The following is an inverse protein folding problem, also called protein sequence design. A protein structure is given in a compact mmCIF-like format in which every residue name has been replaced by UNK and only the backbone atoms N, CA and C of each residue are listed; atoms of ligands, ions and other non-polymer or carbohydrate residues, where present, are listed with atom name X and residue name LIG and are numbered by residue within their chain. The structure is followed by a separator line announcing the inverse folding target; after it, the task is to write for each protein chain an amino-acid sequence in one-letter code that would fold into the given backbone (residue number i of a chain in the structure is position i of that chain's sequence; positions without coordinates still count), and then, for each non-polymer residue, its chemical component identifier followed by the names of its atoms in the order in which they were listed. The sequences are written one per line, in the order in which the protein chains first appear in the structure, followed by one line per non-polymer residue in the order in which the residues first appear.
data_IF_855388095763
#
_entry.id   IF_855388095763
#
_cell.length_a   1.000
_cell.length_b   1.000
_cell.length_c   1.000
_cell.angle_alpha   90.00
_cell.angle_beta   90.00
_cell.angle_gamma   90.00
#
_symmetry.space_group_name_H-M   'P 1'
#
loop_
_entity.id
_entity.type
_entity.pdbx_description
1 polymer ?
#
# COMPACT_ATOMS: atom_id res chain seq x y z
N UNK A 1 -8.74 -2.30 -6.41
CA UNK A 1 -8.21 -1.15 -6.43
C UNK A 1 -7.01 -1.55 -4.76
N UNK A 2 -5.45 -1.15 -4.77
CA UNK A 2 -5.19 -1.56 -3.79
C UNK A 2 -4.97 -0.01 -2.85
N UNK A 3 -5.20 -0.22 -0.92
CA UNK A 3 -5.36 0.75 -0.26
C UNK A 3 -3.69 0.08 0.76
N UNK A 4 -3.52 1.37 1.62
CA UNK A 4 -2.78 1.32 2.56
C UNK A 4 -4.05 0.84 3.98
N UNK A 5 -3.29 0.18 4.75
CA UNK A 5 -4.13 -0.25 5.90
C UNK A 5 -3.10 -0.26 6.82
N UNK A 6 -3.22 0.35 8.04
CA UNK A 6 -2.72 -0.24 9.27
C UNK A 6 -3.66 -1.15 10.48
N UNK A 7 -3.01 -1.95 11.03
CA UNK A 7 -3.62 -2.82 11.83
C UNK A 7 -2.85 -2.82 13.12
N UNK A 8 -3.74 -2.37 14.16
CA UNK A 8 -3.63 -2.47 15.67
C UNK A 8 -3.47 -4.12 15.95
N UNK A 9 -1.95 -4.49 16.68
CA UNK A 9 -1.84 -5.65 17.48
C UNK A 9 -1.54 -5.68 18.67
N UNK A 10 -1.96 -6.37 19.77
CA UNK A 10 -1.60 -6.35 20.89
C UNK A 10 0.05 -6.65 21.15
N UNK A 11 0.84 -7.62 20.24
CA UNK A 11 1.72 -8.61 20.42
C UNK A 11 2.60 -8.46 19.46
N UNK A 12 4.02 -8.54 18.94
CA UNK A 12 4.68 -9.03 17.57
C UNK A 12 4.82 -10.45 17.74
N UNK A 13 4.30 -10.98 18.52
CA UNK A 13 3.88 -12.85 18.15
C UNK A 13 3.32 -12.95 17.41
N UNK A 14 3.38 -14.09 16.24
CA UNK A 14 1.88 -14.57 15.57
C UNK A 14 1.51 -13.16 14.55
N UNK A 15 2.43 -12.50 14.04
CA UNK A 15 1.79 -11.17 13.45
C UNK A 15 0.60 -11.68 12.33
N UNK A 16 1.18 -12.52 11.81
CA UNK A 16 0.18 -12.87 10.40
C UNK A 16 -1.27 -13.81 11.16
N UNK A 17 -1.14 -14.46 11.73
CA UNK A 17 -2.32 -15.24 12.31
C UNK A 17 -2.93 -13.97 13.65
N UNK A 18 -1.99 -12.99 14.07
CA UNK A 18 -3.32 -11.82 14.63
C UNK A 18 -3.74 -10.77 13.49
N UNK A 19 -3.09 -10.70 12.07
CA UNK A 19 -3.72 -9.86 11.62
C UNK A 19 -4.88 -10.36 10.44
N UNK A 20 -4.70 -11.82 10.45
CA UNK A 20 -5.81 -12.53 9.63
C UNK A 20 -6.80 -12.40 10.71
N UNK A 21 -7.14 -12.10 12.00
CA UNK A 21 -7.97 -12.39 12.71
C UNK A 21 -8.65 -11.23 12.77
N UNK A 22 -8.18 -10.09 13.13
CA UNK A 22 -8.70 -8.59 12.80
C UNK A 22 -9.24 -8.16 11.85
N UNK A 23 -8.59 -8.69 10.64
CA UNK A 23 -9.35 -8.48 9.00
C UNK A 23 -9.98 -9.26 8.46
N UNK A 24 -10.50 -10.61 9.28
CA UNK A 24 -11.17 -11.60 9.18
C UNK A 24 -12.81 -11.25 8.74
N UNK A 25 -13.42 -10.54 9.91
CA UNK A 25 -14.14 -9.82 10.04
C UNK A 25 -14.66 -8.99 8.81
N UNK A 26 -14.33 -8.53 8.19
CA UNK A 26 -14.42 -7.42 6.77
C UNK A 26 -13.71 -8.09 5.22
N UNK A 27 -14.12 -9.58 5.33
CA UNK A 27 -13.60 -10.16 4.12
C UNK A 27 -14.81 -10.05 3.49
N UNK A 28 -14.80 -9.29 1.92
CA UNK A 28 -15.83 -9.76 1.28
C UNK A 28 -16.94 -10.81 0.99
N UNK A 29 -16.03 -11.48 0.89
CA UNK A 29 -16.16 -13.55 0.46
C UNK A 29 -17.29 -13.42 1.84
N UNK A 30 -16.95 -13.32 3.32
CA UNK A 30 -17.87 -14.15 4.29
C UNK A 30 -18.81 -12.49 4.67
N UNK A 31 -18.11 -11.27 4.48
CA UNK A 31 -19.62 -10.44 4.89
C UNK A 31 -19.76 -9.34 3.33
N UNK A 32 -20.93 -9.71 2.79
CA UNK A 32 -21.34 -8.99 1.83
C UNK A 32 -21.92 -7.56 2.14
N UNK A 33 -21.76 -7.11 3.35
CA UNK A 33 -22.48 -5.70 3.57
C UNK A 33 -21.64 -4.55 4.31
N UNK A 34 -20.50 -5.44 5.13
CA UNK A 34 -19.56 -4.44 5.76
C UNK A 34 -18.19 -4.74 5.33
N UNK A 35 -18.12 -5.84 4.37
CA UNK A 35 -16.48 -6.47 3.69
C UNK A 35 -15.77 -4.93 3.18
N UNK A 36 -14.59 -5.21 2.60
CA UNK A 36 -14.14 -4.40 1.97
C UNK A 36 -12.81 -4.75 1.54
N UNK A 37 -12.41 -5.63 1.65
CA UNK A 37 -11.20 -6.68 1.35
C UNK A 37 -11.81 -7.92 0.66
N UNK A 38 -10.90 -8.10 -0.47
CA UNK A 38 -10.99 -9.64 -1.10
C UNK A 38 -9.63 -10.61 -1.05
N UNK A 39 -8.58 -9.58 -1.15
CA UNK A 39 -7.12 -9.79 -0.92
C UNK A 39 -5.95 -9.13 -0.12
N UNK A 40 -4.96 -9.29 0.98
CA UNK A 40 -4.21 -8.67 1.01
C UNK A 40 -2.79 -9.53 1.53
N UNK A 41 -1.91 -8.59 1.94
CA UNK A 41 -0.27 -8.94 2.14
C UNK A 41 0.06 -7.92 3.14
N UNK A 42 0.64 -8.74 4.12
CA UNK A 42 1.84 -7.29 5.18
C UNK A 42 2.93 -6.87 4.73
N UNK A 43 3.08 -5.67 4.78
CA UNK A 43 3.57 -4.54 3.64
C UNK A 43 3.21 -4.12 2.72
N UNK A 44 3.37 -5.51 1.62
CA UNK A 44 3.09 -5.09 -0.14
C UNK A 44 3.87 -4.13 -0.62
N UNK A 45 2.50 -3.24 -1.15
CA UNK A 45 3.32 -1.92 -2.28
C UNK A 45 3.30 -0.71 -1.38
N UNK A 46 3.16 -0.82 0.19
CA UNK A 46 3.26 0.19 1.01
C UNK A 46 4.99 -0.49 2.25
N UNK A 47 5.45 -1.63 2.06
CA UNK A 47 6.63 -2.13 2.57
C UNK A 47 7.71 -0.83 2.93
N UNK A 48 7.77 -0.75 4.21
CA UNK A 48 8.81 0.15 4.78
C UNK A 48 8.26 1.73 4.87
N UNK A 49 7.03 1.97 4.32
CA UNK A 49 6.48 2.84 4.37
C UNK A 49 6.64 3.66 5.94
N UNK A 50 7.17 3.66 7.19
CA UNK A 50 7.19 3.99 8.59
C UNK A 50 9.15 4.16 8.23
N UNK A 51 9.89 3.82 7.16
CA UNK A 51 11.13 4.37 7.27
C UNK A 51 11.31 5.69 6.04
N UNK A 52 11.72 7.42 6.87
CA UNK A 52 11.74 8.09 6.07
C UNK A 52 12.55 7.82 5.37
N UNK A 53 12.55 8.43 4.18
CA UNK A 53 13.06 8.71 2.88
C UNK A 53 13.45 6.84 1.97
N UNK A 54 12.80 6.34 2.57
CA UNK A 54 12.66 4.62 1.87
C UNK A 54 11.46 4.85 0.76
N UNK A 55 12.08 4.18 -0.47
CA UNK A 55 11.26 4.24 -1.54
C UNK A 55 11.38 2.69 -2.20
N UNK A 56 10.36 1.70 -1.72
CA UNK A 56 10.11 0.55 -2.01
C UNK A 56 10.00 -0.04 -3.37
N UNK A 57 9.63 1.33 -4.43
CA UNK A 57 9.59 1.19 -5.85
C UNK A 57 11.22 1.17 -6.46
N UNK A 58 11.81 1.78 -5.47
CA UNK A 58 13.35 1.87 -5.97
C UNK A 58 14.23 1.23 -5.32
N UNK A 59 13.96 0.26 -4.50
CA UNK A 59 14.95 -0.66 -3.50
C UNK A 59 15.87 -2.02 -4.70
N UNK A 60 16.44 -1.99 -4.46
CA UNK A 60 17.79 -2.73 -5.28
C UNK A 60 16.86 -4.21 -5.29
N UNK A 61 16.70 -4.83 -4.26
CA UNK A 61 16.46 -6.04 -4.00
C UNK A 61 14.90 -6.37 -4.41
N UNK A 62 14.16 -5.27 -4.81
CA UNK A 62 13.05 -5.81 -5.88
C UNK A 62 13.24 -5.63 -7.31
N UNK A 63 14.88 -5.29 -7.40
CA UNK A 63 14.42 -4.91 -8.96
C UNK A 63 14.89 -6.57 -10.02
N UNK A 64 14.36 -6.80 -10.63
CA UNK A 64 14.71 -7.64 -11.66
C UNK A 64 15.16 -6.78 -13.27
N UNK A 65 15.82 -7.92 -13.86
CA UNK A 65 15.95 -7.76 -14.95
C UNK A 65 14.49 -7.39 -15.99
N UNK A 66 14.03 -6.15 -16.60
CA UNK A 66 13.35 -6.13 -16.92
C UNK A 66 12.92 -6.60 -18.17
N UNK A 67 11.82 -7.36 -18.28
CA UNK A 67 11.36 -8.57 -18.97
C UNK A 67 11.01 -7.96 -20.57
N UNK A 68 10.39 -6.56 -20.71
CA UNK A 68 9.98 -6.37 -22.30
C UNK A 68 11.18 -5.96 -22.58
N UNK A 69 12.32 -5.08 -22.08
CA UNK A 69 13.76 -5.20 -22.75
C UNK A 69 14.14 -5.82 -22.76
N UNK A 70 14.62 -6.77 -22.04
CA UNK A 70 15.16 -7.80 -21.38
C UNK A 70 17.16 -6.89 -20.88
N UNK A 71 16.45 -6.39 -19.64
CA UNK A 71 17.74 -5.71 -19.32
C UNK A 71 18.25 -4.42 -20.22
N UNK A 72 18.06 -4.24 -21.62
CA UNK A 72 18.62 -3.28 -22.40
C UNK A 72 17.94 -1.83 -21.73
N UNK A 73 17.45 -1.52 -21.06
CA UNK A 73 16.92 -0.36 -21.17
C UNK A 73 15.70 0.30 -22.32
N UNK A 74 15.69 -0.88 -23.48
CA UNK A 74 15.95 -0.20 -24.60
C UNK A 74 14.51 -1.38 -25.33
N UNK A 75 13.37 -1.22 -25.53
CA UNK A 75 12.07 -2.28 -25.57
C UNK A 75 12.40 -2.55 -27.30
N UNK A 76 13.00 -3.43 -28.11
CA UNK A 76 13.20 -4.09 -29.46
C UNK A 76 11.69 -4.26 -29.82
N UNK A 77 11.18 -4.03 -31.07
CA UNK A 77 10.57 -4.27 -31.98
C UNK A 77 8.70 -3.76 -31.02
N UNK A 78 8.28 -2.76 -30.23
CA UNK A 78 7.78 -1.84 -30.32
C UNK A 78 6.98 -1.47 -31.58
N UNK A 79 6.59 -2.45 -31.99
CA UNK A 79 5.43 -2.25 -33.44
C UNK A 79 4.23 -2.27 -33.27
N UNK A 80 3.32 -1.26 -33.62
CA UNK A 80 1.74 -1.35 -33.54
C UNK A 80 1.43 -0.92 -35.38
N UNK A 81 0.15 -1.46 -35.55
CA UNK A 81 -0.25 -1.28 -36.95
C UNK A 81 -1.18 -0.55 -37.13
N UNK A 82 -1.22 0.60 -37.67
CA UNK A 82 -2.26 1.61 -38.46
C UNK A 82 -2.16 1.55 -39.36
N UNK A 83 -3.52 1.52 -39.90
CA UNK A 83 -3.83 1.65 -41.23
C UNK A 83 -3.59 0.28 -42.36
N UNK A 84 -2.34 -1.04 -41.54
CA UNK A 84 -1.67 -2.10 -42.14
C UNK A 84 -0.66 -1.53 -42.36
N UNK A 85 -0.14 -0.30 -41.79
CA UNK A 85 1.12 0.30 -41.72
C UNK A 85 1.89 -0.27 -40.70
N UNK A 86 3.05 -0.67 -40.47
CA UNK A 86 3.64 -1.00 -39.37
C UNK A 86 4.61 0.27 -39.04
N UNK A 87 3.87 0.37 -37.92
CA UNK A 87 4.81 2.04 -37.49
C UNK A 87 5.95 1.61 -35.84
N UNK A 88 6.87 2.12 -35.73
CA UNK A 88 7.52 2.14 -34.70
C UNK A 88 7.12 3.17 -33.42
N UNK A 89 7.10 2.99 -32.24
CA UNK A 89 7.04 3.63 -31.55
C UNK A 89 7.06 4.58 -30.62
N UNK A 90 8.35 5.23 -32.00
CA UNK A 90 9.42 6.10 -31.48
C UNK A 90 9.21 7.18 -30.49
N UNK A 91 8.17 7.90 -30.40
CA UNK A 91 7.00 8.73 -29.53
C UNK A 91 7.36 8.27 -27.94
N UNK A 92 7.25 6.60 -28.28
CA UNK A 92 6.93 6.51 -26.94
C UNK A 92 8.42 6.23 -26.28
N UNK A 93 9.42 5.41 -27.24
CA UNK A 93 10.59 5.88 -26.68
C UNK A 93 11.31 7.10 -26.47
N UNK A 94 10.81 8.15 -26.37
CA UNK A 94 11.50 9.34 -26.14
C UNK A 94 10.55 9.88 -25.06
N UNK A 95 8.98 9.44 -24.95
CA UNK A 95 7.93 9.90 -23.63
C UNK A 95 9.02 9.08 -22.30
N UNK A 96 9.50 7.96 -22.68
CA UNK A 96 9.40 7.53 -21.34
C UNK A 96 11.03 6.76 -21.58
N UNK A 97 12.12 7.38 -22.03
CA UNK A 97 13.55 7.43 -22.09
C UNK A 97 14.00 5.91 -22.43
N UNK A 98 13.11 5.35 -23.44
CA UNK A 98 13.63 3.90 -23.69
C UNK A 98 11.99 3.07 -23.37
N UNK A 99 12.36 2.20 -22.61
CA UNK A 99 10.81 0.84 -22.07
C UNK A 99 10.27 1.50 -21.13
N UNK A 100 8.84 1.15 -22.11
CA UNK A 100 7.88 1.87 -21.46
C UNK A 100 7.38 1.00 -20.18
N UNK A 101 8.09 0.16 -19.21
CA UNK A 101 8.32 -0.24 -17.90
C UNK A 101 9.32 0.07 -17.01
N UNK A 102 10.54 0.17 -17.73
CA UNK A 102 11.84 0.63 -16.70
C UNK A 102 12.22 1.76 -16.88
N UNK A 103 12.00 2.85 -17.83
CA UNK A 103 11.46 3.84 -18.05
C UNK A 103 13.25 4.38 -18.42
N UNK A 104 13.90 3.00 -19.53
CA UNK A 104 15.33 2.85 -19.81
C UNK A 104 16.07 2.51 -18.90
N UNK A 105 16.17 2.38 -17.42
CA UNK A 105 16.98 1.79 -16.28
C UNK A 105 17.38 -0.12 -17.13
N UNK A 106 16.43 -0.47 -17.46
CA UNK A 106 16.84 -2.05 -17.58
C UNK A 106 16.23 -2.63 -16.92
N UNK A 107 16.13 -2.19 -15.35
CA UNK A 107 15.68 -2.74 -14.12
C UNK A 107 14.05 -2.42 -13.69
N UNK A 108 13.12 -3.35 -13.81
CA UNK A 108 11.83 -3.31 -13.05
C UNK A 108 11.98 -3.94 -11.59
N UNK A 109 10.81 -2.86 -11.04
CA UNK A 109 10.27 -3.80 -10.06
C UNK A 109 9.97 -5.39 -10.69
N UNK A 110 10.17 -6.16 -9.36
CA UNK A 110 9.37 -7.75 -8.99
C UNK A 110 7.88 -7.43 -8.54
N UNK A 111 7.30 -8.03 -8.03
CA UNK A 111 5.78 -7.67 -7.95
C UNK A 111 5.74 -7.65 -6.45
N UNK A 112 4.83 -7.06 -5.34
CA UNK A 112 5.02 -6.90 -4.52
C UNK A 112 5.17 -7.74 -3.42
N UNK A 113 3.98 -8.80 -4.36
CA UNK A 113 4.17 -10.38 -3.32
C UNK A 113 5.32 -10.97 -3.30
N UNK A 114 6.15 -11.00 -4.39
CA UNK A 114 7.75 -11.33 -4.15
C UNK A 114 9.05 -10.57 -3.38
N UNK A 115 8.72 -9.49 -2.61
CA UNK A 115 9.28 -8.45 -1.72
C UNK A 115 9.49 -9.55 -0.71
N UNK A 116 10.81 -9.40 0.00
CA UNK A 116 11.23 -9.66 1.21
C UNK A 116 10.23 -8.96 2.27
N UNK A 117 9.69 -9.32 3.30
CA UNK A 117 9.14 -8.43 4.85
C UNK A 117 10.35 -7.15 4.96
N UNK A 118 9.73 -6.64 5.41
CA UNK A 118 10.38 -5.25 5.73
C UNK A 118 10.82 -4.98 7.34
N UNK A 119 11.57 -5.16 8.40
CA UNK A 119 11.40 -5.37 9.41
C UNK A 119 10.19 -3.45 10.25
N UNK A 120 10.27 -2.98 9.52
CA UNK A 120 9.24 -1.65 9.64
C UNK A 120 8.18 -2.15 9.47
N UNK A 121 7.46 -2.96 8.51
CA UNK A 121 6.16 -3.31 8.10
C UNK A 121 5.42 -3.54 10.14
N UNK A 122 6.15 -3.78 10.88
CA UNK A 122 5.91 -4.22 12.05
C UNK A 122 6.56 -3.19 12.95
N UNK A 123 5.54 -2.14 13.52
CA UNK A 123 6.47 -1.33 14.46
C UNK A 123 5.41 -1.21 15.98
N UNK A 124 6.30 -0.88 17.08
CA UNK A 124 5.75 -0.69 18.26
C UNK A 124 5.46 0.93 18.42
N UNK A 125 3.82 1.13 18.55
CA UNK A 125 3.21 2.22 18.75
C UNK A 125 4.09 3.66 19.25
N UNK A 126 4.85 3.17 20.38
CA UNK A 126 6.37 4.03 20.67
C UNK A 126 7.18 4.62 19.45
N UNK A 127 7.28 3.78 18.95
CA UNK A 127 7.99 4.04 17.53
C UNK A 127 7.70 5.25 16.45
N UNK A 128 5.98 5.16 16.33
CA UNK A 128 5.10 5.54 15.06
C UNK A 128 5.70 7.23 14.81
N UNK A 129 6.07 7.19 13.34
CA UNK A 129 6.53 8.48 13.12
C UNK A 129 5.45 9.77 13.15
N UNK A 130 6.01 10.48 13.68
CA UNK A 130 4.97 12.16 13.78
C UNK A 130 4.58 12.11 12.60
N UNK A 131 3.07 12.67 12.60
CA UNK A 131 2.86 12.77 11.45
C UNK A 131 1.85 11.36 9.99
N UNK A 132 2.09 10.16 10.29
CA UNK A 132 2.25 9.08 9.51
C UNK A 132 0.51 9.32 9.54
N UNK A 133 0.46 8.76 8.34
CA UNK A 133 -1.29 8.46 8.01
C UNK A 133 -1.66 7.34 7.09
N UNK A 134 -2.61 6.90 6.93
CA UNK A 134 -3.13 5.62 6.28
C UNK A 134 -4.34 5.88 5.68
N UNK A 135 -5.00 4.90 4.60
CA UNK A 135 -6.33 5.16 3.99
C UNK A 135 -7.29 3.65 5.33
N UNK A 136 -7.19 3.12 5.66
CA UNK A 136 -7.60 2.27 6.63
C UNK A 136 -6.54 2.03 8.05
N UNK A 137 -7.40 2.10 9.19
CA UNK A 137 -6.77 1.80 10.61
C UNK A 137 -7.91 0.99 10.74
N UNK A 138 -7.12 -0.01 11.44
CA UNK A 138 -8.37 -1.34 11.90
C UNK A 138 -7.61 -1.61 13.60
N UNK A 139 -8.87 -1.13 14.34
CA UNK A 139 -8.87 -1.79 16.04
C UNK A 139 -9.60 -2.21 16.38
N UNK A 140 -9.43 -3.04 18.01
CA UNK A 140 -10.59 -3.82 18.32
C UNK A 140 -11.60 -3.27 18.09
N UNK A 141 -12.04 -2.00 18.30
CA UNK A 141 -13.39 -1.18 18.24
C UNK A 141 -14.06 -1.12 16.61
N UNK A 142 -13.28 -1.04 15.58
CA UNK A 142 -13.81 -1.65 14.21
C UNK A 142 -12.67 -0.89 13.44
N UNK A 143 -13.15 -0.95 11.91
CA UNK A 143 -12.49 0.09 11.06
C UNK A 143 -13.08 1.80 11.21
N UNK A 144 -11.45 2.48 10.78
CA UNK A 144 -11.38 3.67 10.44
C UNK A 144 -11.11 4.07 9.38
N UNK A 145 -12.42 4.38 7.98
CA UNK A 145 -11.35 4.35 7.01
C UNK A 145 -11.63 5.92 6.37
N UNK A 146 -10.45 6.43 5.12
CA UNK A 146 -10.12 7.51 5.02
C UNK A 146 -11.14 7.53 3.67
N UNK A 147 -12.59 7.90 3.79
CA UNK A 147 -13.30 8.19 2.72
C UNK A 147 -13.25 9.81 2.29
N UNK A 148 -12.91 10.00 0.98
CA UNK A 148 -13.27 11.72 0.80
C UNK A 148 -14.70 12.07 1.02
N UNK A 149 -15.27 12.43 2.22
CA UNK A 149 -16.08 12.98 2.73
C UNK A 149 -17.28 12.17 3.52
N UNK A 150 -16.84 11.01 3.97
CA UNK A 150 -17.89 10.08 5.23
C UNK A 150 -17.23 9.47 5.94
N UNK A 151 -16.71 10.42 7.26
CA UNK A 151 -17.18 9.59 8.38
C UNK A 151 -18.40 9.67 8.91
N UNK A 152 -18.62 8.53 9.98
CA UNK A 152 -19.99 7.48 9.77
C UNK A 152 -21.31 8.97 10.23
N UNK A 153 -22.21 8.64 9.68
CA UNK A 153 -23.33 8.97 9.38
C UNK A 153 -24.22 9.54 10.39
N UNK A 154 -23.80 9.91 11.67
CA UNK A 154 -24.29 9.76 13.15
C UNK A 154 -23.43 10.64 13.46
N UNK A 155 -23.77 11.69 14.60
CA UNK A 155 -23.76 13.35 14.62
C UNK A 155 -22.23 13.55 15.33
N UNK A 156 -21.24 13.47 15.33
CA UNK A 156 -19.53 13.41 15.53
C UNK A 156 -20.17 14.75 15.47
N UNK A 157 -20.14 15.51 16.24
CA UNK A 157 -20.18 17.22 15.76
C UNK A 157 -18.86 17.98 15.36
N UNK A 158 -19.01 19.01 15.42
CA UNK A 158 -18.10 19.95 14.62
C UNK A 158 -16.82 20.21 14.83
N UNK A 159 -16.15 19.41 15.68
CA UNK A 159 -14.91 18.84 15.62
C UNK A 159 -13.90 18.30 14.75
N UNK A 160 -14.64 17.78 13.48
CA UNK A 160 -14.15 17.10 12.63
C UNK A 160 -13.32 17.94 11.36
N UNK A 161 -13.92 19.51 11.46
CA UNK A 161 -13.74 20.03 9.68
C UNK A 161 -11.66 20.46 9.86
N UNK A 162 -11.22 20.37 11.02
CA UNK A 162 -9.72 20.81 11.17
C UNK A 162 -9.26 19.37 10.61
N UNK A 163 -9.35 18.01 10.82
CA UNK A 163 -8.63 16.86 10.48
C UNK A 163 -8.23 16.09 9.16
N UNK A 164 -8.18 17.46 8.22
CA UNK A 164 -7.55 16.93 6.86
C UNK A 164 -6.49 15.92 6.41
N UNK A 165 -6.07 15.44 7.50
CA UNK A 165 -4.99 14.36 7.64
C UNK A 165 -4.99 13.29 9.40
N UNK A 166 -6.10 12.46 9.46
CA UNK A 166 -5.88 11.64 10.52
C UNK A 166 -4.66 11.53 10.89
N UNK A 167 -4.13 12.06 11.93
CA UNK A 167 -2.45 11.27 12.33
C UNK A 167 -2.50 10.17 13.46
N UNK A 168 -2.31 9.23 12.49
CA UNK A 168 -2.57 7.83 13.84
C UNK A 168 -2.59 8.17 15.24
N UNK A 169 -1.35 9.01 15.59
CA UNK A 169 -1.52 8.93 16.67
C UNK A 169 -2.71 9.66 17.74
N UNK A 170 -3.27 10.42 16.63
CA UNK A 170 -4.34 10.91 17.48
C UNK A 170 -5.53 9.54 16.96
N UNK A 171 -5.69 9.30 16.64
CA UNK A 171 -6.52 7.88 16.12
C UNK A 171 -6.31 7.13 17.28
N UNK A 172 -5.38 6.30 17.82
CA UNK A 172 -4.87 5.48 18.98
C UNK A 172 -4.99 6.59 19.74
N UNK A 173 -4.78 7.69 20.83
CA UNK A 173 -5.27 8.52 21.79
C UNK A 173 -6.83 8.48 21.86
N UNK A 174 -7.44 8.68 20.97
CA UNK A 174 -9.08 8.94 21.19
C UNK A 174 -9.56 7.19 21.35
N UNK A 175 -9.24 6.17 20.58
CA UNK A 175 -8.88 4.66 21.13
C UNK A 175 -8.60 4.08 22.23
N UNK A 176 -8.44 4.96 23.22
CA UNK A 176 -7.31 4.77 24.41
C UNK A 176 -5.91 3.77 24.24
N UNK A 177 -6.03 3.53 22.70
CA UNK A 177 -4.29 2.58 22.67
C UNK A 177 -3.34 3.49 22.64
N UNK A 178 -2.44 2.73 23.53
CA UNK A 178 -0.74 3.13 24.00
C UNK A 178 0.02 2.58 24.00
N UNK A 179 -0.07 1.58 23.44
CA UNK A 179 0.65 0.06 23.70
C UNK A 179 -0.20 -0.90 22.59
N UNK A 180 1.00 -1.77 21.91
CA UNK A 180 0.97 -2.71 21.24
C UNK A 180 1.62 -1.84 19.98
N UNK A 181 1.58 -3.02 18.67
CA UNK A 181 1.88 -3.21 17.91
C UNK A 181 1.07 -2.45 16.56
N UNK A 182 1.72 -1.65 15.52
CA UNK A 182 0.82 -1.59 13.79
C UNK A 182 1.44 -2.03 13.51
N UNK A 183 0.90 -2.63 11.82
CA UNK A 183 1.53 -3.82 10.83
C UNK A 183 0.87 -3.23 10.08
N UNK A 184 1.57 -2.84 8.73
CA UNK A 184 1.49 -2.39 7.23
C UNK A 184 0.92 -3.25 6.71
N UNK A 185 -0.13 -2.54 6.08
CA UNK A 185 -1.08 -4.11 5.31
C UNK A 185 -1.37 -3.38 3.94
N UNK A 186 -0.82 -4.47 2.85
CA UNK A 186 -1.54 -3.67 1.55
C UNK A 186 -2.90 -4.57 1.57
N UNK A 187 -3.81 -4.00 1.04
CA UNK A 187 -5.09 -4.78 0.57
C UNK A 187 -6.32 -4.38 -0.49
N UNK A 188 -6.55 -5.16 -1.35
CA UNK A 188 -7.58 -4.95 -2.44
C UNK A 188 -8.86 -4.91 -2.51
N UNK A 189 -9.67 -4.00 -2.60
CA UNK A 189 -11.08 -3.80 -2.25
C UNK A 189 -11.58 -3.00 -3.81
#
# INVERSE_FOLDING_TARGET
MHHHCEVWIPTNQNVEGQVEEVMEPYYEGNNPVEGFWDWYQIGGRWKGVHVPEYDQATDPDHLEACKLCKGTGNRPGWVYYKNGVRKFRDDWSKKCNGCNVCHGTGKASIWPTSWEPHPKDVIPISELPDGFDCYTLLLPKGPIHWEQGAWPKEPAGELLKEVNKLKLSLALERAEISIGYLVTVDYHS
#
